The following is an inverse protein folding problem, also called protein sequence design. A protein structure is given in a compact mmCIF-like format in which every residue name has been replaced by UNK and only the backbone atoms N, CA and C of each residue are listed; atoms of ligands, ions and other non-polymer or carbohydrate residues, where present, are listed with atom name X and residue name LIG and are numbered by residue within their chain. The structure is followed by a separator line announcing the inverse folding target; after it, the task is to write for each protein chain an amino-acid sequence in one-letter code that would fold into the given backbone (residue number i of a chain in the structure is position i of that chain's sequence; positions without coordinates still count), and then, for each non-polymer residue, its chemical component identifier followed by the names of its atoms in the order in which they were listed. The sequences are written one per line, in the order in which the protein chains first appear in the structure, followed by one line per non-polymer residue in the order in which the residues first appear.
data_IF_966393409270
#
_entry.id   IF_966393409270
#
_cell.length_a   1.000
_cell.length_b   1.000
_cell.length_c   1.000
_cell.angle_alpha   90.00
_cell.angle_beta   90.00
_cell.angle_gamma   90.00
#
_symmetry.space_group_name_H-M   'P 1'
#
loop_
_entity.id
_entity.type
_entity.pdbx_description
1 polymer ?
#
# COMPACT_ATOMS: atom_id res chain seq x y z
N UNK A 1 -10.26 -21.45 3.09
CA UNK A 1 -10.62 -20.00 4.18
C UNK A 1 -10.71 -19.20 3.37
N UNK A 2 -12.00 -18.66 3.04
CA UNK A 2 -12.77 -17.51 2.45
C UNK A 2 -11.87 -16.52 2.88
N UNK A 3 -11.70 -15.71 1.39
CA UNK A 3 -11.08 -14.15 1.85
C UNK A 3 -11.85 -13.25 2.31
N UNK A 4 -11.95 -12.84 3.97
CA UNK A 4 -13.24 -11.85 3.89
C UNK A 4 -12.55 -10.37 3.37
N UNK A 5 -13.09 -10.40 2.54
CA UNK A 5 -13.50 -8.82 1.32
C UNK A 5 -14.24 -8.03 1.90
N UNK A 6 -14.38 -7.45 3.11
CA UNK A 6 -15.59 -6.65 4.17
C UNK A 6 -16.30 -5.51 2.41
N UNK A 7 -17.33 -5.95 2.79
CA UNK A 7 -18.12 -5.40 1.38
C UNK A 7 -17.95 -3.85 1.47
N UNK A 8 -17.11 -3.37 0.63
CA UNK A 8 -17.14 -1.71 0.64
C UNK A 8 -17.98 -1.35 -0.03
N UNK A 9 -19.46 -0.40 0.10
CA UNK A 9 -20.54 -0.11 -0.16
C UNK A 9 -20.65 1.63 -0.64
N UNK A 10 -18.59 1.51 -0.82
CA UNK A 10 -18.56 3.73 -1.35
C UNK A 10 -18.59 3.25 -3.07
N UNK A 11 -18.17 4.30 -3.45
CA UNK A 11 -17.39 4.59 -4.83
C UNK A 11 -15.93 4.35 -4.56
N UNK A 12 -15.53 2.88 -5.46
CA UNK A 12 -13.63 2.62 -5.71
C UNK A 12 -13.18 3.76 -6.31
N UNK A 13 -12.34 4.22 -6.14
CA UNK A 13 -11.30 4.65 -7.40
C UNK A 13 -9.99 4.28 -7.58
N UNK A 14 -10.19 3.19 -7.66
CA UNK A 14 -9.02 1.79 -8.03
C UNK A 14 -10.53 -0.09 -7.33
N UNK A 15 -10.82 -0.38 -8.04
CA UNK A 15 -11.22 -1.54 -8.37
C UNK A 15 -10.45 -2.46 -9.05
N UNK A 16 -9.95 -3.71 -8.41
CA UNK A 16 -9.52 -5.28 -9.75
C UNK A 16 -10.68 -6.51 -9.06
N UNK A 17 -11.14 -6.98 -9.89
CA UNK A 17 -12.07 -8.14 -10.05
C UNK A 17 -11.50 -9.51 -10.46
N UNK A 18 -11.42 -10.71 -9.04
CA UNK A 18 -10.49 -11.79 -10.01
C UNK A 18 -9.34 -11.64 -10.63
N UNK A 19 -8.80 -10.69 -10.32
CA UNK A 19 -7.32 -10.46 -11.19
C UNK A 19 -6.49 -11.43 -10.81
N UNK A 20 -5.93 -11.48 -12.28
CA UNK A 20 -4.60 -12.76 -12.43
C UNK A 20 -3.91 -12.41 -13.28
N UNK A 21 -2.59 -12.73 -12.60
CA UNK A 21 -1.40 -12.50 -13.70
C UNK A 21 -0.33 -13.84 -13.29
N UNK A 22 0.25 -14.12 -14.22
CA UNK A 22 1.27 -14.99 -14.51
C UNK A 22 2.22 -14.27 -15.55
N UNK A 23 3.53 -15.00 -14.81
CA UNK A 23 4.91 -14.80 -15.90
C UNK A 23 5.49 -16.16 -15.55
N UNK A 24 5.39 -17.10 -17.16
CA UNK A 24 5.77 -18.26 -16.92
C UNK A 24 5.32 -19.41 -16.19
N UNK A 25 6.02 -19.36 -15.84
CA UNK A 25 5.98 -20.31 -14.09
C UNK A 25 5.35 -19.80 -12.71
N UNK A 26 5.58 -18.82 -12.61
CA UNK A 26 5.10 -18.15 -11.86
C UNK A 26 3.99 -17.36 -11.36
N UNK A 27 3.21 -18.01 -10.73
CA UNK A 27 2.14 -16.94 -10.36
C UNK A 27 2.23 -15.42 -9.52
N UNK A 28 1.75 -14.38 -9.63
CA UNK A 28 2.25 -12.92 -9.49
C UNK A 28 0.92 -12.71 -8.54
N UNK A 29 -0.30 -12.42 -9.60
CA UNK A 29 -1.41 -12.52 -8.84
C UNK A 29 -2.27 -13.85 -9.12
N UNK A 30 -3.31 -13.78 -8.18
CA UNK A 30 -3.74 -15.02 -8.30
C UNK A 30 -5.65 -14.44 -7.40
N UNK A 31 -6.38 -14.24 -8.61
CA UNK A 31 -7.85 -14.10 -8.58
C UNK A 31 -7.97 -13.50 -6.88
N UNK A 32 -7.04 -11.99 -7.57
CA UNK A 32 -6.75 -10.92 -6.30
C UNK A 32 -8.33 -9.67 -6.94
N UNK A 33 -8.91 -9.95 -5.55
CA UNK A 33 -10.55 -8.73 -5.70
C UNK A 33 -9.99 -7.17 -4.61
N UNK A 34 -9.96 -6.37 -4.91
CA UNK A 34 -9.33 -5.45 -4.28
C UNK A 34 -10.63 -3.81 -4.50
N UNK A 35 -10.68 -3.69 -3.55
CA UNK A 35 -11.43 -2.07 -3.15
C UNK A 35 -10.90 -0.62 -2.86
N UNK A 36 -10.45 0.09 -3.58
CA UNK A 36 -9.53 1.33 -2.96
C UNK A 36 -11.02 2.40 -2.56
N UNK A 37 -11.11 2.71 -1.57
CA UNK A 37 -11.96 4.24 -0.99
C UNK A 37 -11.62 5.41 -1.93
N UNK A 38 -12.07 5.89 -2.37
CA UNK A 38 -12.22 7.44 -2.77
C UNK A 38 -11.46 8.17 -1.68
N UNK A 39 -10.79 9.27 -2.02
CA UNK A 39 -10.52 9.82 -1.22
C UNK A 39 -9.74 9.15 0.09
N UNK A 40 -9.20 8.28 0.12
CA UNK A 40 -8.30 7.43 1.04
C UNK A 40 -7.11 7.34 1.11
N UNK A 41 -6.48 6.75 1.75
CA UNK A 41 -4.72 6.49 1.24
C UNK A 41 -4.87 4.81 2.08
N UNK A 42 -5.02 3.89 1.11
CA UNK A 42 -4.59 2.42 1.44
C UNK A 42 -3.21 1.61 1.30
N UNK A 43 -3.02 1.50 2.26
CA UNK A 43 -1.43 0.49 2.46
C UNK A 43 -1.50 -1.20 1.94
N UNK A 44 -1.11 -1.15 0.57
CA UNK A 44 -0.72 -2.18 0.36
C UNK A 44 0.63 -3.10 0.78
N UNK A 45 0.46 -4.04 1.40
CA UNK A 45 1.78 -4.19 2.69
C UNK A 45 1.78 -5.41 2.25
N UNK A 46 3.12 -6.23 2.00
CA UNK A 46 3.80 -7.90 1.64
C UNK A 46 4.85 -8.27 1.57
N UNK A 47 5.55 -8.88 1.27
CA UNK A 47 6.58 -9.13 1.56
C UNK A 47 7.31 -8.90 -0.40
N UNK A 48 8.78 -8.72 -0.53
CA UNK A 48 8.84 -8.88 -1.99
C UNK A 48 8.96 -10.21 -2.35
N UNK A 49 8.01 -9.82 -3.78
CA UNK A 49 7.86 -10.78 -4.96
C UNK A 49 6.35 -11.22 -4.55
N UNK A 50 5.56 -10.61 -3.30
CA UNK A 50 4.07 -11.05 -3.46
C UNK A 50 3.30 -10.76 -4.12
N UNK A 51 3.51 -9.25 -5.17
CA UNK A 51 2.86 -9.22 -6.18
C UNK A 51 2.44 -7.61 -6.48
N UNK A 52 3.54 -7.23 -5.16
CA UNK A 52 2.20 -5.33 -4.88
C UNK A 52 2.98 -4.49 -6.62
N UNK A 53 4.34 -4.61 -6.81
CA UNK A 53 4.82 -3.95 -8.04
C UNK A 53 3.67 -4.61 -9.47
N UNK A 54 3.49 -5.71 -9.38
CA UNK A 54 2.71 -6.91 -10.57
C UNK A 54 1.24 -5.89 -10.83
N UNK A 55 0.38 -5.57 -9.14
CA UNK A 55 -0.64 -5.08 -9.01
C UNK A 55 -0.67 -3.31 -9.55
N UNK A 56 -0.17 -3.02 -9.04
CA UNK A 56 0.48 -1.42 -9.60
C UNK A 56 0.42 -1.67 -11.05
N UNK A 57 1.37 -2.47 -11.68
CA UNK A 57 1.65 -2.18 -13.10
C UNK A 57 0.33 -2.71 -14.23
N UNK A 58 0.04 -3.62 -13.51
CA UNK A 58 -1.79 -3.86 -14.06
C UNK A 58 -2.63 -2.79 -14.04
N UNK A 59 -2.60 -2.01 -12.82
CA UNK A 59 -3.62 -0.47 -13.66
C UNK A 59 -3.02 0.29 -13.96
N UNK A 60 -1.80 0.04 -14.12
CA UNK A 60 -0.72 1.55 -15.64
C UNK A 60 -1.54 0.91 -16.28
N UNK A 61 -1.72 -0.64 -17.51
CA UNK A 61 -1.71 -1.32 -17.75
C UNK A 61 -0.39 -1.09 -18.63
N UNK A 62 0.85 -1.46 -18.00
CA UNK A 62 2.14 -1.80 -18.21
C UNK A 62 1.99 -3.62 -18.40
N UNK A 63 1.50 -4.35 -17.37
CA UNK A 63 1.26 -5.76 -17.51
C UNK A 63 -0.04 -6.35 -17.50
N UNK A 64 -0.57 -6.90 -18.77
CA UNK A 64 -1.01 -7.46 -19.22
C UNK A 64 -2.45 -8.42 -18.05
N UNK A 65 -3.02 -8.69 -17.61
CA UNK A 65 -3.54 -9.77 -16.53
C UNK A 65 -3.88 -11.00 -17.43
N UNK A 66 -3.90 -12.02 -17.12
CA UNK A 66 -4.20 -13.35 -17.36
C UNK A 66 -6.29 -13.43 -17.24
N UNK A 67 -6.59 -12.98 -16.61
CA UNK A 67 -7.34 -13.32 -16.36
C UNK A 67 -8.04 -12.06 -15.20
N UNK A 68 -9.34 -11.39 -15.05
CA UNK A 68 -9.76 -10.52 -14.44
C UNK A 68 -10.17 -9.22 -14.57
N UNK A 69 -10.63 -8.07 -14.35
CA UNK A 69 -10.38 -7.49 -14.24
C UNK A 69 -9.75 -5.49 -13.66
N UNK A 70 -9.90 -4.79 -14.26
CA UNK A 70 -8.99 -3.95 -13.13
C UNK A 70 -10.10 -2.32 -13.91
N UNK A 71 -10.55 -1.46 -12.49
CA UNK A 71 -10.96 0.03 -13.37
C UNK A 71 -9.74 0.97 -12.20
N UNK A 72 -9.62 2.07 -12.81
CA UNK A 72 -9.16 3.56 -12.44
C UNK A 72 -10.49 4.84 -12.41
N UNK A 73 -10.90 5.08 -11.21
CA UNK A 73 -11.39 5.93 -11.26
C UNK A 73 -12.37 5.98 -12.53
N UNK A 74 -13.12 4.57 -12.58
CA UNK A 74 -14.17 4.08 -13.46
C UNK A 74 -13.84 3.48 -14.55
N UNK A 75 -12.42 3.87 -15.22
CA UNK A 75 -12.22 3.04 -16.50
C UNK A 75 -11.70 2.37 -16.44
N UNK A 76 -11.66 1.45 -17.62
CA UNK A 76 -10.76 0.08 -17.73
C UNK A 76 -9.68 0.56 -18.70
N UNK A 77 -8.18 0.29 -18.35
CA UNK A 77 -7.24 1.11 -18.48
C UNK A 77 -6.58 0.21 -19.70
N UNK A 78 -7.39 -0.95 -19.79
CA UNK A 78 -6.89 -2.06 -20.90
C UNK A 78 -7.88 -1.58 -22.05
N UNK A 79 -9.08 -0.96 -21.72
CA UNK A 79 -9.88 -0.59 -23.00
C UNK A 79 -9.30 0.76 -23.78
N UNK A 80 -9.19 1.76 -22.01
CA UNK A 80 -9.46 3.22 -22.60
C UNK A 80 -7.95 3.77 -21.63
N UNK A 81 -6.72 3.16 -22.70
CA UNK A 81 -5.21 3.29 -21.93
C UNK A 81 -4.94 4.57 -21.80
N UNK A 82 -5.22 5.98 -22.62
CA UNK A 82 -5.00 6.84 -22.86
C UNK A 82 -5.82 8.08 -22.07
N UNK A 83 -7.29 7.42 -21.53
CA UNK A 83 -7.87 8.12 -20.19
C UNK A 83 -7.55 7.40 -19.03
N UNK A 84 -7.55 6.41 -19.14
CA UNK A 84 -7.23 5.90 -17.72
C UNK A 84 -5.89 5.94 -16.94
N UNK A 85 -4.71 6.44 -18.18
CA UNK A 85 -3.13 7.21 -17.52
C UNK A 85 -3.42 8.86 -17.13
N UNK A 86 -4.31 9.05 -17.71
CA UNK A 86 -4.52 10.83 -16.93
C UNK A 86 -4.83 10.96 -15.72
N UNK A 87 -5.64 9.82 -15.54
CA UNK A 87 -6.00 9.99 -13.87
C UNK A 87 -5.31 9.29 -13.21
N UNK A 88 -3.99 8.95 -13.31
CA UNK A 88 -3.16 8.22 -12.23
C UNK A 88 -1.89 9.06 -12.10
N UNK A 89 -1.04 9.48 -11.51
CA UNK A 89 0.05 9.36 -10.77
C UNK A 89 0.89 8.57 -10.25
N UNK A 90 1.84 8.41 -10.60
CA UNK A 90 2.68 6.91 -10.55
C UNK A 90 4.29 7.76 -9.88
N UNK A 91 4.48 7.25 -8.55
CA UNK A 91 5.52 7.12 -8.02
C UNK A 91 6.16 5.67 -8.12
N UNK A 92 7.84 5.46 -8.55
CA UNK A 92 8.07 4.41 -8.83
C UNK A 92 8.83 4.01 -7.36
N UNK A 93 9.26 3.12 -7.01
CA UNK A 93 10.00 2.37 -5.91
C UNK A 93 11.68 2.91 -6.24
N UNK A 94 12.53 3.37 -7.96
CA UNK A 94 13.27 4.42 -8.19
C UNK A 94 12.55 5.72 -8.64
N UNK A 95 13.19 7.01 -8.19
CA UNK A 95 12.51 7.81 -8.49
C UNK A 95 13.08 7.98 -10.52
N UNK A 96 11.98 8.05 -11.12
CA UNK A 96 12.17 8.20 -12.30
C UNK A 96 12.18 9.73 -12.94
N UNK A 97 13.61 10.01 -12.33
CA UNK A 97 14.35 11.51 -12.84
C UNK A 97 14.97 11.61 -14.04
N UNK A 98 15.40 12.55 -14.46
CA UNK A 98 16.59 12.78 -15.40
C UNK A 98 17.81 13.39 -14.50
N UNK A 99 18.79 12.47 -14.31
CA UNK A 99 19.40 13.36 -13.45
C UNK A 99 20.24 14.48 -13.80
N UNK A 100 20.87 13.95 -15.52
CA UNK A 100 21.46 15.36 -16.14
C UNK A 100 20.67 16.67 -16.66
N UNK A 101 19.77 16.51 -16.43
CA UNK A 101 18.50 17.49 -16.47
C UNK A 101 18.35 18.66 -15.10
N UNK A 102 17.97 19.51 -14.69
CA UNK A 102 18.02 20.84 -13.61
C UNK A 102 16.30 19.92 -12.73
N UNK A 103 16.09 20.03 -11.46
CA UNK A 103 14.90 19.79 -11.33
C UNK A 103 13.57 20.78 -12.01
N UNK A 104 14.00 22.03 -12.32
CA UNK A 104 12.66 22.55 -13.58
C UNK A 104 12.47 22.13 -14.64
N UNK A 105 14.03 21.47 -15.32
CA UNK A 105 13.61 20.90 -16.81
C UNK A 105 12.95 19.95 -16.63
N UNK A 106 13.05 18.80 -15.11
CA UNK A 106 12.19 17.17 -15.07
C UNK A 106 11.03 17.68 -15.23
N UNK A 107 10.13 18.87 -14.68
CA UNK A 107 9.02 19.51 -14.70
C UNK A 107 8.59 20.07 -16.02
N UNK A 108 9.32 20.82 -16.81
CA UNK A 108 9.01 21.04 -17.84
C UNK A 108 8.73 20.02 -18.89
N UNK A 109 10.04 18.87 -18.58
CA UNK A 109 9.62 17.50 -19.45
C UNK A 109 8.21 17.32 -19.23
N UNK A 110 8.20 17.00 -17.87
CA UNK A 110 6.63 16.23 -17.42
C UNK A 110 5.64 16.75 -17.80
N UNK A 111 5.53 18.19 -18.20
CA UNK A 111 4.36 19.12 -18.52
C UNK A 111 4.61 19.07 -20.40
N UNK A 112 5.37 18.99 -21.00
CA UNK A 112 5.57 18.64 -22.38
C UNK A 112 4.94 17.17 -22.54
N UNK A 113 4.84 16.25 -21.72
CA UNK A 113 4.32 14.95 -22.08
C UNK A 113 3.20 14.85 -21.59
N UNK A 114 2.31 15.41 -20.42
CA UNK A 114 0.90 15.51 -19.82
C UNK A 114 0.40 17.03 -19.76
N UNK A 115 -0.42 16.80 -20.88
CA UNK A 115 -1.45 18.37 -21.05
C UNK A 115 -2.07 19.11 -20.21
N UNK A 116 -2.44 17.94 -19.08
CA UNK A 116 -3.00 18.76 -17.56
C UNK A 116 -1.69 19.15 -16.77
N UNK A 117 -0.17 19.14 -16.88
CA UNK A 117 0.52 19.04 -16.03
C UNK A 117 0.84 20.45 -15.36
N UNK A 118 0.23 20.81 -13.79
CA UNK A 118 0.48 21.83 -13.07
C UNK A 118 1.68 21.98 -12.56
N UNK A 119 2.66 22.90 -13.97
CA UNK A 119 4.03 22.88 -13.51
C UNK A 119 4.04 23.81 -12.13
N UNK A 120 3.16 24.76 -11.89
CA UNK A 120 3.37 25.66 -11.10
C UNK A 120 2.96 25.52 -9.32
N UNK A 121 2.22 24.38 -9.61
CA UNK A 121 1.80 23.53 -8.43
C UNK A 121 3.09 22.42 -7.82
N UNK A 122 3.93 22.11 -8.65
CA UNK A 122 4.48 21.06 -8.38
C UNK A 122 6.57 22.20 -7.83
N UNK A 123 6.23 23.00 -8.72
CA UNK A 123 7.18 24.25 -8.18
C UNK A 123 7.13 24.75 -7.30
N UNK A 124 6.18 25.10 -6.88
CA UNK A 124 5.59 25.53 -4.99
C UNK A 124 6.08 24.92 -4.11
N UNK A 125 5.86 23.59 -4.50
CA UNK A 125 5.90 22.36 -3.45
C UNK A 125 7.26 22.08 -3.38
N UNK A 126 8.31 21.93 -4.61
CA UNK A 126 9.28 21.55 -4.29
C UNK A 126 9.70 23.03 -3.22
N UNK A 127 9.71 24.50 -3.76
CA UNK A 127 10.49 25.22 -3.16
C UNK A 127 10.00 25.04 -1.52
N UNK A 128 9.06 24.90 -1.17
CA UNK A 128 8.63 25.03 0.00
C UNK A 128 9.30 24.02 1.08
N UNK A 129 10.20 22.77 0.09
CA UNK A 129 10.90 21.58 0.74
C UNK A 129 12.34 21.91 0.75
N UNK A 130 12.21 23.57 0.45
CA UNK A 130 13.95 23.97 0.21
C UNK A 130 14.67 23.11 -1.18
N UNK A 131 13.81 22.76 -1.97
CA UNK A 131 14.58 22.06 -3.49
C UNK A 131 15.14 23.13 -4.35
N UNK A 132 16.38 23.70 -4.34
CA UNK A 132 16.30 24.69 -5.97
C UNK A 132 16.44 23.83 -7.14
N UNK A 133 15.63 24.96 -8.12
CA UNK A 133 14.54 24.54 -8.84
C UNK A 133 15.76 24.18 -10.43
N UNK A 134 16.87 24.82 -9.91
CA UNK A 134 17.77 24.44 -10.93
C UNK A 134 19.02 23.87 -10.59
N UNK A 135 19.16 23.29 -9.12
CA UNK A 135 19.51 22.41 -9.23
C UNK A 135 19.52 21.10 -10.15
N UNK A 136 20.99 19.99 -10.41
CA UNK A 136 20.85 18.81 -11.44
C UNK A 136 20.39 18.00 -10.47
N UNK A 137 19.16 17.17 -10.99
CA UNK A 137 18.33 16.05 -10.76
C UNK A 137 19.58 15.03 -9.83
N UNK A 138 20.42 14.90 -10.55
CA UNK A 138 21.38 13.60 -10.55
C UNK A 138 22.06 14.09 -8.86
N UNK A 139 21.97 15.12 -9.01
CA UNK A 139 23.12 15.99 -7.10
C UNK A 139 22.09 15.83 -5.83
N UNK A 140 20.50 15.35 -6.09
CA UNK A 140 19.65 15.61 -5.49
C UNK A 140 19.63 14.19 -4.01
N UNK A 141 19.95 14.37 -3.00
CA UNK A 141 19.74 13.16 -1.71
C UNK A 141 18.94 12.58 -2.54
N UNK A 142 18.48 11.24 -1.97
CA UNK A 142 17.65 10.45 -2.20
C UNK A 142 16.03 10.85 -1.55
N UNK A 143 16.38 11.82 -0.39
CA UNK A 143 14.79 12.28 0.20
C UNK A 143 14.33 13.45 -1.11
N UNK A 144 15.24 13.80 -0.88
CA UNK A 144 15.17 15.46 -2.65
C UNK A 144 14.21 14.52 -3.73
N UNK A 145 15.00 13.45 -4.21
CA UNK A 145 14.79 12.87 -5.78
C UNK A 145 13.51 12.00 -5.53
N UNK A 146 13.05 11.84 -3.97
CA UNK A 146 12.15 10.98 -3.72
C UNK A 146 10.65 12.50 -3.71
N UNK A 147 11.09 13.09 -3.44
CA UNK A 147 9.85 14.51 -3.26
C UNK A 147 9.96 15.06 -4.97
N UNK A 148 10.81 15.47 -5.79
CA UNK A 148 11.03 15.58 -6.47
C UNK A 148 9.63 14.59 -7.68
N UNK A 149 9.73 13.12 -7.56
CA UNK A 149 8.95 12.11 -8.05
C UNK A 149 7.76 11.91 -7.58
N UNK A 150 7.43 12.70 -6.56
CA UNK A 150 6.20 13.07 -5.88
C UNK A 150 5.50 14.22 -6.44
N UNK A 151 6.56 15.37 -6.34
CA UNK A 151 5.89 16.36 -7.25
C UNK A 151 5.42 16.07 -8.65
N UNK A 152 6.50 15.54 -9.28
CA UNK A 152 5.74 15.18 -11.17
C UNK A 152 4.32 14.23 -10.64
N UNK A 153 4.36 12.98 -9.85
CA UNK A 153 3.07 12.53 -10.01
C UNK A 153 1.45 13.60 -9.45
N UNK A 154 1.96 14.52 -8.61
CA UNK A 154 0.80 15.14 -7.83
C UNK A 154 0.88 16.29 -8.83
N UNK A 155 1.47 16.96 -9.60
CA UNK A 155 1.42 17.92 -10.53
C UNK A 155 0.66 17.04 -12.15
N UNK A 156 0.58 16.01 -11.98
CA UNK A 156 -0.73 15.61 -12.96
C UNK A 156 -2.33 15.87 -12.62
N UNK A 157 -2.24 16.41 -11.62
CA UNK A 157 -3.72 16.80 -10.71
C UNK A 157 -4.22 15.27 -11.48
N UNK A 158 -3.80 13.81 -11.02
CA UNK A 158 -4.89 12.79 -11.04
C UNK A 158 -5.46 12.47 -9.40
N UNK A 159 -6.63 11.59 -9.67
CA UNK A 159 -7.24 11.63 -8.85
C UNK A 159 -7.02 10.15 -8.25
N UNK A 160 -6.07 8.98 -8.86
CA UNK A 160 -5.34 7.94 -8.25
C UNK A 160 -4.12 8.76 -8.22
N UNK A 161 -3.40 7.96 -7.02
CA UNK A 161 -2.01 7.85 -6.64
C UNK A 161 -1.54 6.49 -6.25
N UNK A 162 -0.47 5.98 -7.69
CA UNK A 162 -0.02 4.78 -7.08
C UNK A 162 1.11 4.87 -7.08
N UNK A 163 1.71 4.36 -5.39
CA UNK A 163 3.21 4.61 -5.15
C UNK A 163 3.81 3.19 -5.08
N UNK A 164 4.89 2.91 -5.81
CA UNK A 164 5.36 1.77 -5.28
C UNK A 164 6.34 1.45 -4.73
N UNK A 165 6.86 1.33 -3.20
CA UNK A 165 7.30 1.00 -2.27
C UNK A 165 8.44 2.19 -2.16
N UNK A 166 7.79 3.31 -2.43
CA UNK A 166 8.38 4.71 -2.66
C UNK A 166 9.05 5.65 -1.00
N UNK A 167 8.99 4.72 0.09
CA UNK A 167 9.91 4.95 1.69
C UNK A 167 11.21 4.12 1.52
N UNK A 168 11.15 2.64 0.40
CA UNK A 168 12.09 1.86 0.67
C UNK A 168 13.67 2.43 1.33
N UNK A 169 14.13 3.50 0.61
CA UNK A 169 15.28 4.28 0.75
C UNK A 169 15.94 5.41 1.15
N UNK A 170 14.41 5.62 2.26
CA UNK A 170 14.48 7.33 2.39
C UNK A 170 15.24 6.85 3.90
N UNK A 171 15.92 7.79 4.37
CA UNK A 171 15.90 7.66 5.96
C UNK A 171 14.78 7.96 6.82
N UNK A 172 14.14 7.87 7.74
CA UNK A 172 13.56 8.15 8.76
C UNK A 172 12.47 9.53 8.69
N UNK A 173 13.84 10.67 8.57
CA UNK A 173 13.28 12.25 8.65
C UNK A 173 12.57 12.45 7.37
N UNK A 174 13.26 11.85 5.89
CA UNK A 174 12.55 11.97 4.60
C UNK A 174 11.10 11.07 4.28
N UNK A 175 11.25 10.17 5.03
CA UNK A 175 9.87 9.34 4.84
C UNK A 175 8.81 10.02 5.67
N UNK A 176 9.04 10.45 6.89
CA UNK A 176 7.75 11.41 7.74
C UNK A 176 7.31 12.80 6.74
N UNK A 177 8.58 13.73 5.83
CA UNK A 177 8.06 14.32 5.45
C UNK A 177 7.79 13.94 3.92
N UNK A 178 7.68 12.92 3.31
CA UNK A 178 7.15 12.57 1.90
C UNK A 178 6.09 12.12 2.32
N UNK A 179 5.46 11.42 3.56
CA UNK A 179 4.08 11.06 4.28
C UNK A 179 3.55 12.62 4.26
N UNK A 180 3.80 13.23 4.94
CA UNK A 180 2.88 14.64 5.48
C UNK A 180 2.98 15.22 3.72
N UNK A 181 3.79 15.79 3.27
CA UNK A 181 3.09 16.06 1.66
C UNK A 181 2.12 15.00 0.83
N UNK A 182 2.36 13.76 0.90
CA UNK A 182 1.39 12.65 0.09
C UNK A 182 0.03 13.09 1.26
N UNK A 183 0.11 13.37 2.12
CA UNK A 183 -1.57 13.31 3.07
C UNK A 183 -1.70 14.77 2.65
N UNK A 184 -1.36 15.80 3.01
CA UNK A 184 -1.62 17.01 2.67
C UNK A 184 -2.32 17.25 0.87
N UNK A 185 -1.44 16.69 -0.01
CA UNK A 185 -2.49 16.70 -1.35
C UNK A 185 -3.39 15.90 -1.12
N UNK A 186 -3.23 14.68 -0.74
CA UNK A 186 -4.87 13.53 -0.13
C UNK A 186 -6.22 14.71 0.07
N UNK A 187 -5.50 14.90 1.21
CA UNK A 187 -7.12 15.86 2.22
C UNK A 187 -7.07 17.36 1.38
N UNK A 188 -6.46 17.95 0.68
CA UNK A 188 -6.75 19.54 -0.31
C UNK A 188 -6.86 18.95 -1.31
N UNK A 189 -7.02 17.88 -1.82
CA UNK A 189 -7.85 17.75 -3.67
C UNK A 189 -8.51 16.54 -3.40
N UNK A 190 -8.58 16.13 -2.65
CA UNK A 190 -10.05 14.70 -2.68
C UNK A 190 -9.06 13.49 -2.91
N UNK A 191 -7.71 13.73 -3.51
CA UNK A 191 -7.17 12.35 -4.82
C UNK A 191 -6.94 10.69 -3.74
N UNK A 192 -7.05 10.04 -4.13
CA UNK A 192 -7.22 8.47 -3.64
C UNK A 192 -5.80 8.02 -3.51
N UNK A 193 -4.98 7.27 -2.52
CA UNK A 193 -3.61 6.63 -2.87
C UNK A 193 -3.30 5.15 -2.11
N UNK A 194 -3.10 4.42 -3.56
CA UNK A 194 -2.56 3.18 -3.05
C UNK A 194 -0.90 3.55 -2.83
N UNK A 195 -0.78 2.76 -1.68
CA UNK A 195 0.85 2.96 -1.06
C UNK A 195 1.67 1.60 -1.11
N UNK A 196 2.26 1.12 -1.86
CA UNK A 196 2.74 -0.10 -1.53
C UNK A 196 4.22 -0.33 -0.23
N UNK A 197 4.54 -0.73 0.32
CA UNK A 197 5.11 -0.98 1.31
C UNK A 197 5.46 -2.60 1.69
N UNK A 198 6.87 -2.87 2.02
CA UNK A 198 6.94 -3.97 2.98
C UNK A 198 7.13 -4.00 4.26
N UNK A 199 7.40 -2.48 4.76
CA UNK A 199 7.40 -1.89 5.92
C UNK A 199 6.52 -1.35 6.82
N UNK A 200 5.52 -1.89 7.56
CA UNK A 200 3.93 -1.42 8.13
C UNK A 200 4.62 -0.09 9.17
N UNK A 201 5.32 0.07 9.62
CA UNK A 201 5.56 0.84 10.82
C UNK A 201 5.86 2.54 9.79
N UNK A 202 5.71 2.43 8.68
CA UNK A 202 6.23 3.42 7.34
C UNK A 202 4.94 3.66 6.80
N UNK A 203 3.67 3.34 7.01
CA UNK A 203 2.71 3.45 6.52
C UNK A 203 1.21 3.75 7.83
N UNK A 204 1.99 3.50 8.80
CA UNK A 204 0.63 2.56 10.47
C UNK A 204 -0.29 4.43 10.22
N UNK A 205 0.79 5.60 10.08
CA UNK A 205 0.22 6.90 10.86
C UNK A 205 -0.31 7.46 9.51
N UNK A 206 -0.21 6.92 8.57
CA UNK A 206 -0.27 7.63 6.74
C UNK A 206 -1.92 7.05 6.14
N UNK A 207 -2.30 5.35 6.64
CA UNK A 207 -3.16 4.52 5.86
C UNK A 207 -4.67 4.96 6.77
N UNK A 208 -5.64 4.64 6.04
CA UNK A 208 -7.25 4.50 6.60
C UNK A 208 -7.36 2.84 6.49
N UNK A 209 -6.85 2.33 5.42
CA UNK A 209 -6.97 0.76 5.19
C UNK A 209 -6.01 0.27 4.87
N UNK A 210 -5.98 -1.16 5.37
CA UNK A 210 -4.38 -1.85 5.35
C UNK A 210 -5.52 -3.50 4.26
N UNK A 211 -4.51 -3.49 3.40
CA UNK A 211 -3.91 -4.43 2.69
C UNK A 211 -2.87 -5.54 2.60
N UNK A 212 -3.22 -6.84 3.03
CA UNK A 212 -2.32 -7.77 3.50
C UNK A 212 -2.01 -8.59 1.92
N UNK A 213 -0.95 -8.14 1.29
CA UNK A 213 -0.68 -9.35 -0.31
C UNK A 213 0.26 -10.07 -0.03
N UNK A 214 -0.40 -11.50 0.29
CA UNK A 214 0.88 -12.73 0.09
C UNK A 214 0.71 -13.86 -0.75
N UNK A 215 1.48 -14.43 -1.28
CA UNK A 215 1.84 -15.38 -2.49
C UNK A 215 0.80 -15.20 -3.49
N UNK A 216 0.65 -13.56 -4.44
CA UNK A 216 -0.48 -13.35 -5.17
C UNK A 216 -1.56 -13.17 -4.58
N UNK A 217 -2.22 -13.19 -3.36
CA UNK A 217 -3.44 -13.45 -2.79
C UNK A 217 -3.67 -12.20 -1.92
N UNK A 218 -4.80 -11.46 -2.00
CA UNK A 218 -5.05 -11.15 -0.49
C UNK A 218 -5.19 -11.38 1.08
N UNK A 219 -4.67 -11.70 1.54
CA UNK A 219 -4.94 -12.17 3.20
C UNK A 219 -6.11 -11.36 3.67
N UNK A 220 -5.83 -10.02 3.93
CA UNK A 220 -6.31 -9.12 4.82
C UNK A 220 -7.07 -8.26 3.67
N UNK A 221 -8.24 -7.47 4.36
CA UNK A 221 -8.62 -6.20 3.46
C UNK A 221 -9.51 -5.90 4.53
N UNK A 222 -9.27 -4.33 5.52
CA UNK A 222 -9.97 -3.84 6.09
C UNK A 222 -9.68 -2.53 6.57
N UNK A 223 -10.44 -1.73 7.16
CA UNK A 223 -9.69 -0.58 7.96
C UNK A 223 -8.62 -0.99 9.01
N UNK A 224 -7.98 0.46 8.69
CA UNK A 224 -6.78 0.03 9.72
C UNK A 224 -7.01 0.03 11.08
N UNK A 225 -8.18 0.48 11.82
CA UNK A 225 -8.33 0.45 13.05
C UNK A 225 -9.68 -0.32 13.27
N UNK A 226 -9.83 -1.35 12.17
CA UNK A 226 -10.91 -2.71 12.80
C UNK A 226 -9.58 -3.55 13.03
N UNK A 227 -8.61 -3.52 12.13
CA UNK A 227 -7.00 -4.40 12.13
C UNK A 227 -6.75 -4.16 13.23
N UNK A 228 -6.50 -3.09 13.94
CA UNK A 228 -5.93 -2.77 15.56
C UNK A 228 -6.72 -3.19 16.36
N UNK A 229 -8.20 -3.32 16.41
CA UNK A 229 -9.40 -3.87 17.48
C UNK A 229 -9.46 -4.83 17.54
N UNK A 230 -9.45 -5.81 16.41
CA UNK A 230 -9.90 -7.14 16.25
C UNK A 230 -8.98 -8.11 16.31
N UNK A 231 -7.76 -8.01 16.56
CA UNK A 231 -6.51 -8.65 16.35
C UNK A 231 -6.08 -8.98 17.90
N UNK A 232 -5.36 -10.03 18.34
CA UNK A 232 -4.56 -10.47 19.67
C UNK A 232 -3.53 -11.10 19.12
N UNK A 233 -2.37 -11.09 20.55
CA UNK A 233 -1.29 -11.60 19.92
C UNK A 233 -1.36 -12.78 21.48
N UNK A 234 -0.99 -13.99 21.19
CA UNK A 234 -0.75 -14.75 22.33
C UNK A 234 0.42 -15.43 22.13
N UNK A 235 1.06 -15.66 23.31
CA UNK A 235 2.22 -17.38 23.62
C UNK A 235 1.40 -18.36 24.15
N UNK A 236 -0.04 -18.69 24.35
CA UNK A 236 -0.51 -19.54 24.76
C UNK A 236 -1.33 -20.57 23.89
N UNK A 237 -1.47 -21.85 24.19
CA UNK A 237 -1.86 -22.92 22.85
C UNK A 237 -3.61 -22.91 22.98
N UNK A 238 -4.17 -21.74 23.79
CA UNK A 238 -5.21 -21.77 23.93
C UNK A 238 -6.14 -20.78 22.87
N UNK A 239 -7.19 -20.77 22.39
CA UNK A 239 -7.65 -19.33 21.90
C UNK A 239 -8.08 -18.49 23.09
N UNK A 240 -8.36 -17.60 23.01
CA UNK A 240 -9.09 -16.79 23.06
C UNK A 240 -10.29 -16.70 23.24
N UNK A 241 -11.73 -16.50 24.02
CA UNK A 241 -12.88 -16.75 23.47
C UNK A 241 -13.20 -16.35 22.72
N UNK A 242 -13.93 -16.76 21.46
CA UNK A 242 -14.84 -16.33 20.74
C UNK A 242 -13.56 -15.90 19.21
N UNK A 243 -12.22 -15.81 19.39
CA UNK A 243 -11.42 -15.39 18.54
C UNK A 243 -10.55 -17.17 17.68
N UNK A 244 -10.55 -16.59 16.37
CA UNK A 244 -10.01 -17.72 14.83
C UNK A 244 -8.70 -17.06 14.92
N UNK A 245 -7.58 -18.41 15.30
CA UNK A 245 -6.38 -18.81 14.83
C UNK A 245 -5.98 -18.13 13.38
N UNK A 246 -5.09 -16.90 13.12
CA UNK A 246 -5.10 -16.34 11.50
C UNK A 246 -3.63 -16.99 11.39
N UNK A 247 -2.31 -17.22 12.16
CA UNK A 247 -1.30 -18.01 11.94
C UNK A 247 -0.01 -17.29 13.08
N UNK A 248 1.25 -18.46 13.09
CA UNK A 248 1.84 -18.53 14.25
C UNK A 248 3.28 -18.57 13.38
N UNK A 249 3.99 -17.49 14.31
CA UNK A 249 5.01 -17.01 13.92
C UNK A 249 6.25 -16.94 14.94
N UNK A 250 7.32 -16.62 14.98
CA UNK A 250 8.67 -16.47 15.82
C UNK A 250 8.17 -14.81 16.03
N UNK A 251 8.26 -15.00 17.81
CA UNK A 251 7.65 -13.74 18.60
C UNK A 251 8.84 -12.83 18.58
N UNK A 252 9.21 -11.34 18.55
CA UNK A 252 10.14 -10.20 18.80
C UNK A 252 11.24 -10.77 19.87
N UNK A 253 12.80 -11.28 19.25
CA UNK A 253 13.25 -11.53 20.47
C UNK A 253 13.57 -13.40 20.21
N UNK A 254 12.88 -13.59 19.11
CA UNK A 254 13.27 -15.22 18.78
C UNK A 254 13.06 -15.88 19.29
N UNK A 255 12.54 -16.24 20.78
CA UNK A 255 12.63 -17.06 22.04
C UNK A 255 11.08 -17.97 21.80
N UNK A 256 9.82 -17.14 21.46
CA UNK A 256 8.29 -17.62 21.84
C UNK A 256 7.91 -17.60 20.18
N UNK A 257 7.16 -18.53 20.43
CA UNK A 257 6.13 -18.76 19.14
C UNK A 257 4.92 -17.71 19.56
N UNK A 258 4.39 -16.80 18.54
CA UNK A 258 3.66 -16.04 18.71
C UNK A 258 2.19 -16.46 18.18
N UNK A 259 0.68 -16.58 18.41
CA UNK A 259 -0.23 -17.06 17.54
C UNK A 259 -0.89 -15.62 17.70
N UNK A 260 -1.16 -15.55 16.55
CA UNK A 260 -1.89 -14.28 16.31
C UNK A 260 -3.49 -14.56 16.24
N UNK A 261 -4.99 -14.35 16.60
CA UNK A 261 -5.88 -14.56 16.93
C UNK A 261 -6.81 -13.24 15.92
N UNK A 262 -8.08 -13.64 15.81
CA UNK A 262 -9.19 -12.43 15.08
C UNK A 262 -10.20 -12.58 16.08
N UNK A 263 -10.57 -11.43 16.92
CA UNK A 263 -11.84 -11.59 17.25
C UNK A 263 -13.26 -11.48 16.47
N UNK A 264 -14.32 -11.95 16.48
CA UNK A 264 -15.50 -11.96 15.77
C UNK A 264 -15.85 -10.24 16.06
N UNK A 265 -16.22 -9.53 14.96
CA UNK A 265 -16.29 -8.36 14.62
C UNK A 265 -17.64 -7.57 15.51
N UNK A 266 -18.59 -8.76 15.55
CA UNK A 266 -20.01 -8.51 16.19
C UNK A 266 -19.88 -8.73 17.81
N UNK A 267 -18.51 -8.72 18.52
CA UNK A 267 -18.08 -9.15 19.66
C UNK A 267 -17.24 -8.61 20.62
N UNK A 268 -16.73 -7.87 19.66
CA UNK A 268 -15.01 -6.80 20.35
C UNK A 268 -15.06 -6.28 21.12
N UNK A 269 -16.24 -5.75 21.81
CA UNK A 269 -16.16 -5.17 23.13
C UNK A 269 -15.84 -6.42 23.87
N UNK A 270 -17.29 -6.91 24.15
CA UNK A 270 -17.00 -7.92 25.41
C UNK A 270 -15.91 -9.54 25.18
N UNK A 271 -15.58 -9.45 23.49
CA UNK A 271 -14.13 -10.24 23.27
C UNK A 271 -13.04 -9.84 23.64
N UNK A 272 -12.85 -8.57 23.91
CA UNK A 272 -11.95 -7.66 24.24
C UNK A 272 -11.71 -7.96 25.48
N UNK A 273 -12.31 -7.71 26.77
CA UNK A 273 -12.32 -7.82 28.58
C UNK A 273 -11.76 -9.46 28.41
N UNK A 274 -12.46 -10.40 28.06
CA UNK A 274 -12.22 -11.65 27.62
C UNK A 274 -11.16 -12.20 27.12
N UNK A 275 -10.59 -11.79 26.16
CA UNK A 275 -9.34 -11.73 25.66
C UNK A 275 -7.91 -11.67 26.15
N UNK A 276 -8.57 -10.25 27.32
CA UNK A 276 -7.49 -9.62 28.44
C UNK A 276 -7.44 -10.27 29.37
N UNK A 277 -8.54 -10.75 30.12
CA UNK A 277 -8.34 -12.06 30.91
C UNK A 277 -7.44 -13.28 30.52
N UNK A 278 -7.53 -13.70 29.47
CA UNK A 278 -7.82 -15.01 28.91
C UNK A 278 -5.46 -15.02 28.60
N UNK A 279 -5.13 -13.54 28.70
CA UNK A 279 -3.26 -13.16 28.95
C UNK A 279 -3.02 -12.36 27.50
N UNK A 280 -3.78 -12.39 26.50
CA UNK A 280 -4.18 -11.83 25.30
C UNK A 280 -3.42 -10.55 25.04
N UNK A 281 -2.58 -10.17 24.00
CA UNK A 281 -1.87 -8.46 24.48
C UNK A 281 -2.49 -7.77 23.09
N UNK A 282 -3.02 -6.90 22.87
CA UNK A 282 -3.10 -6.07 21.44
C UNK A 282 -1.99 -6.18 20.77
N UNK A 283 -2.25 -6.78 19.38
CA UNK A 283 -1.52 -7.54 18.25
C UNK A 283 -0.82 -6.10 17.85
N UNK A 284 0.09 -5.34 17.86
CA UNK A 284 0.76 -4.62 16.52
C UNK A 284 0.13 -5.01 15.07
N UNK A 285 0.32 -3.65 14.34
CA UNK A 285 0.14 -3.74 13.09
C UNK A 285 0.85 -4.71 12.45
N UNK A 286 2.22 -4.68 12.86
CA UNK A 286 3.66 -5.64 12.47
C UNK A 286 3.01 -6.95 12.83
N UNK A 287 2.36 -7.38 14.39
CA UNK A 287 2.31 -8.59 14.48
C UNK A 287 0.89 -9.04 14.04
N UNK A 288 0.24 -8.39 13.03
CA UNK A 288 -1.09 -8.53 12.19
C UNK A 288 -0.65 -8.99 11.02
N UNK A 289 0.38 -8.41 10.48
CA UNK A 289 0.91 -8.32 9.00
C UNK A 289 1.82 -9.71 8.94
N UNK A 290 2.44 -10.08 10.12
CA UNK A 290 3.25 -11.38 10.50
C UNK A 290 2.29 -12.61 10.45
N UNK A 291 1.34 -12.25 10.92
CA UNK A 291 0.46 -13.87 11.52
C UNK A 291 -0.26 -13.89 9.91
N UNK A 292 -0.60 -13.37 9.05
CA UNK A 292 -1.37 -13.48 8.03
C UNK A 292 -0.59 -14.13 6.88
N UNK A 293 0.70 -13.29 7.23
CA UNK A 293 1.98 -14.17 6.23
C UNK A 293 2.09 -15.50 6.29
N UNK A 294 2.20 -15.61 7.69
CA UNK A 294 2.57 -16.90 8.27
C UNK A 294 1.46 -17.96 7.46
N UNK A 295 0.29 -17.77 7.78
CA UNK A 295 -0.88 -18.23 7.48
C UNK A 295 -0.84 -18.59 5.96
N UNK A 296 0.08 -17.56 5.10
CA UNK A 296 0.25 -18.01 3.73
C UNK A 296 1.41 -19.08 3.20
N UNK A 297 1.89 -19.09 4.07
CA UNK A 297 3.18 -19.83 3.73
C UNK A 297 2.87 -21.45 4.00
N UNK A 298 1.35 -22.26 4.54
CA UNK A 298 1.45 -23.29 4.79
C UNK A 298 1.93 -23.60 5.77
N UNK A 299 1.02 -24.13 6.95
CA UNK A 299 1.63 -24.71 8.35
C UNK A 299 2.67 -25.72 8.53
N UNK A 300 3.74 -25.18 8.76
CA UNK A 300 4.86 -26.25 8.52
C UNK A 300 6.07 -25.59 8.95
N UNK A 301 6.01 -25.09 10.14
CA UNK A 301 7.16 -24.72 10.97
C UNK A 301 6.87 -26.51 11.86
N UNK A 302 6.86 -27.23 11.46
CA UNK A 302 7.56 -28.87 12.14
C UNK A 302 8.55 -28.35 12.10
N UNK A 303 9.28 -27.89 13.84
CA UNK A 303 10.45 -27.90 14.65
C UNK A 303 10.44 -29.45 15.09
N UNK A 304 11.52 -29.88 14.38
CA UNK A 304 11.98 -31.46 14.75
C UNK A 304 13.45 -30.95 15.70
#
# INVERSE_FOLDING_TARGET
MGTDIGAFNGTAALAAHGLSKRFRKKVALDAVDLAVPAGSVTALVGPNGAGKTTLIRVCMAFERPNSGSVEVDGVDPWKHRGEALRRVGYVPQKPAVYGGLSVDDNLAMAKSLHSGFDIDYSRRRLEQLAIPLDQRAGTLSGGQAAQLGLAVALGTRAKVLLLDEPLANLDPLARREFIQVLLDAIRSEGSTALLSSHIVTDVEDACDRLVILGGGKIRLDCPLEEARRTHRLTDADSPPPGATAVGSFLGRGGQKIMTLWRLASDGAVEGNDAAVAAGADDASLEDVVLGYLAAGRGTGLQFN
#
